data_IF_062350255188
#
_entry.id   IF_062350255188
#
_cell.length_a   1.000
_cell.length_b   1.000
_cell.length_c   1.000
_cell.angle_alpha   90.00
_cell.angle_beta   90.00
_cell.angle_gamma   90.00
#
_symmetry.space_group_name_H-M   'P 1'
#
loop_
_entity.id
_entity.type
_entity.pdbx_description
1 polymer ?
#
# COMPACT_ATOMS: atom_id res chain seq x y z
N UNK A 1 -5.36 -27.67 42.53
CA UNK A 1 -6.06 -26.42 42.04
C UNK A 1 -4.69 -25.02 41.36
N UNK A 2 -3.76 -24.79 42.30
CA UNK A 2 -2.64 -23.96 41.65
C UNK A 2 -2.01 -24.09 40.75
N UNK A 3 -1.84 -26.18 40.36
CA UNK A 3 -1.45 -25.88 39.20
C UNK A 3 -2.14 -25.76 37.82
N UNK A 4 -2.95 -25.87 38.14
CA UNK A 4 -4.15 -25.18 36.73
C UNK A 4 -4.22 -23.82 36.26
N UNK A 5 -3.88 -23.30 37.18
CA UNK A 5 -3.76 -21.89 37.48
C UNK A 5 -2.38 -21.73 36.17
N UNK A 6 -1.42 -22.09 36.69
CA UNK A 6 0.02 -22.25 35.85
C UNK A 6 0.05 -22.68 34.55
N UNK A 7 -0.41 -23.45 34.29
CA UNK A 7 -0.66 -24.01 33.25
C UNK A 7 -1.49 -22.96 32.08
N UNK A 8 -2.60 -22.73 32.56
CA UNK A 8 -3.12 -21.41 32.25
C UNK A 8 -2.62 -20.25 31.79
N UNK A 9 -1.42 -19.82 32.71
CA UNK A 9 -1.08 -18.78 32.56
C UNK A 9 0.15 -18.94 31.47
N UNK A 10 1.15 -20.12 31.29
CA UNK A 10 1.95 -20.02 30.11
C UNK A 10 1.28 -20.70 28.70
N UNK A 11 -0.21 -21.06 29.03
CA UNK A 11 -0.87 -21.05 27.29
C UNK A 11 -1.34 -20.05 26.86
N UNK A 12 -1.50 -18.98 27.73
CA UNK A 12 -2.20 -17.64 27.75
C UNK A 12 -0.66 -16.85 26.89
N UNK A 13 0.48 -17.11 27.68
CA UNK A 13 1.77 -16.54 27.10
C UNK A 13 2.23 -16.33 25.57
N UNK A 14 2.33 -18.01 25.96
CA UNK A 14 2.55 -18.37 24.60
C UNK A 14 1.39 -17.89 23.16
N UNK A 15 0.07 -18.06 23.41
CA UNK A 15 -0.26 -17.36 22.71
C UNK A 15 -0.07 -16.32 22.12
N UNK A 16 0.04 -15.15 23.15
CA UNK A 16 0.27 -13.91 22.93
C UNK A 16 1.53 -13.50 22.36
N UNK A 17 2.79 -14.71 22.02
CA UNK A 17 3.80 -14.57 20.89
C UNK A 17 3.30 -14.49 19.74
N UNK A 18 2.81 -15.56 19.82
CA UNK A 18 2.04 -16.23 18.67
C UNK A 18 1.12 -15.06 17.47
N UNK A 19 0.52 -14.38 18.66
CA UNK A 19 -0.25 -12.92 17.93
C UNK A 19 0.76 -11.90 17.63
N UNK A 20 1.99 -11.40 18.48
CA UNK A 20 2.25 -10.75 18.18
C UNK A 20 3.62 -10.78 16.97
N UNK A 21 3.84 -11.88 16.47
CA UNK A 21 4.64 -12.35 15.64
C UNK A 21 3.65 -11.98 14.05
N UNK A 22 2.27 -12.61 14.40
CA UNK A 22 1.58 -12.48 13.01
C UNK A 22 1.36 -11.17 12.57
N UNK A 23 1.56 -9.81 14.18
CA UNK A 23 1.56 -8.53 13.19
C UNK A 23 2.07 -7.87 12.80
N UNK A 24 3.82 -8.30 12.27
CA UNK A 24 4.80 -7.39 12.23
C UNK A 24 4.49 -6.88 10.56
N UNK A 25 4.39 -7.82 9.82
CA UNK A 25 4.56 -7.70 8.78
C UNK A 25 3.82 -7.01 7.41
N UNK A 26 2.68 -6.55 7.57
CA UNK A 26 1.92 -5.56 6.40
C UNK A 26 1.41 -4.23 6.38
N UNK A 27 1.82 -3.48 5.55
CA UNK A 27 1.38 -2.33 5.52
C UNK A 27 0.19 -2.05 4.26
N UNK A 28 -0.89 -1.33 4.69
CA UNK A 28 -1.99 -1.57 3.58
C UNK A 28 -2.04 -1.04 2.36
N UNK A 29 -0.71 -0.12 2.25
CA UNK A 29 -0.77 0.53 0.68
C UNK A 29 0.09 -0.24 0.15
N UNK A 30 0.91 -1.24 0.58
CA UNK A 30 1.92 -1.93 0.06
C UNK A 30 0.46 -3.29 -0.54
N UNK A 31 -0.24 -3.69 0.73
CA UNK A 31 -0.93 -4.88 0.17
C UNK A 31 -2.16 -4.49 -0.84
N UNK A 32 -2.46 -2.55 -0.96
CA UNK A 32 -3.52 -2.18 -1.62
C UNK A 32 -3.18 -2.67 -3.24
N UNK A 33 -1.36 -1.71 -3.26
CA UNK A 33 -0.68 -2.13 -4.31
C UNK A 33 -0.37 -3.46 -4.96
N UNK A 34 -0.58 -4.18 -4.13
CA UNK A 34 -0.05 -5.69 -4.80
C UNK A 34 -1.44 -5.97 -5.35
N UNK A 35 -2.89 -5.90 -4.75
CA UNK A 35 -4.08 -6.46 -4.97
C UNK A 35 -4.15 -5.42 -6.67
N UNK A 36 -3.97 -4.58 -6.49
CA UNK A 36 -4.51 -3.60 -7.68
C UNK A 36 -3.32 -4.21 -8.73
N UNK A 37 -2.15 -4.10 -8.98
CA UNK A 37 -1.35 -4.81 -9.87
C UNK A 37 -1.44 -5.68 -10.30
N UNK A 38 -2.03 -6.90 -9.40
CA UNK A 38 -2.51 -8.12 -9.50
C UNK A 38 -4.01 -8.22 -10.65
N UNK A 39 -4.98 -7.08 -9.83
CA UNK A 39 -6.01 -7.29 -10.73
C UNK A 39 -5.87 -6.40 -12.10
N UNK A 40 -5.40 -5.42 -12.34
CA UNK A 40 -5.06 -4.74 -13.22
C UNK A 40 -4.14 -5.21 -14.50
N UNK A 41 -2.91 -5.18 -13.91
CA UNK A 41 -1.73 -5.90 -14.98
C UNK A 41 -2.16 -7.13 -15.50
N UNK A 42 -2.24 -8.23 -14.25
CA UNK A 42 -1.81 -9.45 -14.25
C UNK A 42 -3.13 -9.90 -14.93
N UNK A 43 -4.22 -9.70 -14.54
CA UNK A 43 -5.50 -9.81 -15.00
C UNK A 43 -6.52 -9.37 -15.75
N UNK A 44 -6.02 -8.18 -16.57
CA UNK A 44 -6.39 -7.30 -16.98
C UNK A 44 -7.98 -6.70 -16.85
N UNK A 45 -8.02 -6.54 -15.55
CA UNK A 45 -8.78 -5.83 -14.88
C UNK A 45 -9.08 -4.63 -14.78
N UNK A 46 -9.13 -3.75 -15.50
CA UNK A 46 -9.18 -2.33 -15.15
C UNK A 46 -10.18 -1.65 -14.76
N UNK A 47 -11.15 -2.18 -14.16
CA UNK A 47 -12.78 -1.88 -14.18
C UNK A 47 -12.61 -1.90 -12.61
N UNK A 48 -11.73 -2.99 -11.99
CA UNK A 48 -11.26 -2.67 -10.85
C UNK A 48 -10.94 -1.22 -9.78
N UNK A 49 -10.05 -0.53 -10.56
CA UNK A 49 -10.14 0.81 -10.53
C UNK A 49 -10.77 1.91 -10.21
N UNK A 50 -12.43 1.21 -10.56
CA UNK A 50 -13.13 2.27 -10.40
C UNK A 50 -13.95 2.01 -8.99
N UNK A 51 -13.51 1.33 -8.12
CA UNK A 51 -14.18 1.17 -6.87
C UNK A 51 -13.10 2.41 -5.92
N UNK A 52 -12.36 2.97 -6.38
CA UNK A 52 -11.18 3.77 -5.53
C UNK A 52 -11.36 5.27 -5.62
N UNK A 53 -11.37 5.79 -4.65
CA UNK A 53 -11.65 7.27 -4.94
C UNK A 53 -10.58 8.05 -5.32
N UNK A 54 -10.93 9.32 -6.06
CA UNK A 54 -10.03 9.96 -6.70
C UNK A 54 -8.28 10.16 -5.82
N UNK A 55 -8.52 10.31 -4.39
CA UNK A 55 -7.48 10.43 -3.56
C UNK A 55 -7.00 9.06 -3.62
N UNK A 56 -7.73 8.15 -3.04
CA UNK A 56 -7.34 6.75 -3.08
C UNK A 56 -6.49 6.35 -4.32
N UNK A 57 -6.76 6.69 -5.46
CA UNK A 57 -6.27 6.20 -6.60
C UNK A 57 -4.63 7.05 -6.72
N UNK A 58 -4.29 8.23 -6.21
CA UNK A 58 -3.12 9.28 -6.26
C UNK A 58 -2.55 8.60 -4.89
N UNK A 59 -2.85 8.07 -3.99
CA UNK A 59 -2.24 7.16 -2.81
C UNK A 59 -1.37 6.01 -3.50
N UNK A 60 -2.24 5.19 -4.37
CA UNK A 60 -1.86 4.24 -4.96
C UNK A 60 -0.71 4.54 -6.29
N UNK A 61 -1.14 5.56 -6.73
CA UNK A 61 0.14 5.93 -7.93
C UNK A 61 1.32 6.15 -7.49
N UNK A 62 1.07 6.97 -6.18
CA UNK A 62 2.42 7.44 -5.67
C UNK A 62 3.17 6.25 -5.23
N UNK A 63 2.69 5.37 -4.67
CA UNK A 63 3.03 4.37 -3.50
C UNK A 63 4.11 3.77 -4.47
N UNK A 64 3.81 3.56 -5.98
CA UNK A 64 4.47 2.67 -6.75
C UNK A 64 5.77 3.67 -6.63
N UNK A 65 5.72 4.88 -6.97
CA UNK A 65 7.06 5.62 -6.52
C UNK A 65 7.49 5.55 -5.27
N UNK A 66 6.94 4.80 -4.52
CA UNK A 66 7.53 4.97 -2.91
C UNK A 66 8.77 3.84 -3.00
N UNK A 67 8.26 2.58 -3.57
CA UNK A 67 8.76 1.40 -3.22
C UNK A 67 10.23 1.70 -4.04
N UNK A 68 9.89 2.49 -5.21
CA UNK A 68 11.58 2.45 -5.90
C UNK A 68 12.26 3.34 -5.43
N UNK A 69 12.00 4.42 -4.21
CA UNK A 69 12.45 5.40 -3.83
C UNK A 69 12.82 7.33 -4.03
N UNK A 70 11.61 7.02 -4.71
CA UNK A 70 11.58 8.82 -5.22
C UNK A 70 11.08 9.56 -3.74
N UNK A 71 12.16 10.25 -4.05
CA UNK A 71 11.86 11.69 -3.05
C UNK A 71 11.18 12.57 -3.49
N UNK A 72 9.55 12.41 -2.94
CA UNK A 72 8.98 13.32 -2.86
C UNK A 72 9.03 14.84 -3.18
N UNK A 73 8.45 15.75 -3.48
CA UNK A 73 8.67 17.26 -3.36
C UNK A 73 7.68 17.73 -3.26
N UNK A 74 6.24 17.46 -3.28
CA UNK A 74 5.01 17.75 -2.04
C UNK A 74 5.25 17.51 -0.93
N UNK A 75 5.05 18.27 0.32
CA UNK A 75 5.15 17.94 1.76
C UNK A 75 4.75 16.89 2.20
N UNK A 76 3.31 17.02 1.56
CA UNK A 76 2.35 15.38 1.89
C UNK A 76 2.97 14.72 1.80
N UNK A 77 3.53 14.63 0.73
CA UNK A 77 3.72 12.70 0.45
C UNK A 77 5.49 13.10 1.60
N UNK A 78 6.02 13.46 1.19
CA UNK A 78 7.31 13.83 1.70
C UNK A 78 6.53 12.96 3.09
N UNK A 79 5.56 13.70 4.27
CA UNK A 79 5.56 13.47 5.38
C UNK A 79 4.36 12.02 5.31
N UNK A 80 3.28 11.49 4.89
CA UNK A 80 2.89 10.51 4.51
C UNK A 80 3.68 9.34 4.05
N UNK A 81 4.75 9.19 3.26
CA UNK A 81 5.40 8.11 3.04
C UNK A 81 7.08 8.30 3.81
N UNK A 82 7.35 9.13 4.26
CA UNK A 82 8.12 9.14 5.23
C UNK A 82 8.06 8.79 6.63
N UNK A 83 6.86 8.45 6.70
CA UNK A 83 6.39 7.83 8.20
C UNK A 83 6.18 6.07 8.24
N UNK A 84 6.22 5.89 6.87
CA UNK A 84 6.19 4.28 6.40
C UNK A 84 8.15 3.55 6.74
N UNK A 85 7.67 2.92 7.29
CA UNK A 85 9.35 2.01 7.80
C UNK A 85 9.66 1.42 6.48
N UNK A 86 9.28 1.50 5.97
CA UNK A 86 9.92 0.46 4.43
C UNK A 86 10.44 1.95 3.65
N UNK A 87 9.89 3.40 3.76
CA UNK A 87 10.44 3.74 2.51
C UNK A 87 11.50 4.88 2.95
N UNK A 88 12.53 4.31 1.97
CA UNK A 88 13.51 5.15 1.48
C UNK A 88 13.70 5.83 0.51
N UNK A 89 13.84 7.57 0.98
CA UNK A 89 14.01 8.46 -0.35
C UNK A 89 15.65 8.14 -0.93
N UNK A 90 15.72 7.77 -2.06
CA UNK A 90 17.23 7.61 -2.91
C UNK A 90 17.49 8.29 -3.83
N UNK A 91 16.34 8.50 -4.85
CA UNK A 91 16.39 9.47 -5.80
C UNK A 91 15.23 10.33 -6.18
N UNK A 92 15.90 11.68 -6.71
CA UNK A 92 14.71 12.27 -7.43
C UNK A 92 14.18 12.19 -8.71
N UNK A 93 14.58 11.17 -9.71
CA UNK A 93 14.74 11.01 -11.05
C UNK A 93 13.35 9.88 -10.87
N UNK A 94 12.64 10.83 -11.94
CA UNK A 94 10.83 10.04 -12.09
C UNK A 94 11.02 8.86 -13.26
N UNK A 95 12.23 8.47 -14.29
CA UNK A 95 12.36 7.55 -15.24
C UNK A 95 12.65 6.51 -13.91
N UNK A 96 11.91 5.75 -12.99
CA UNK A 96 12.40 4.75 -12.22
C UNK A 96 11.45 3.37 -12.37
N UNK A 97 10.39 3.64 -13.26
CA UNK A 97 9.48 2.68 -13.61
C UNK A 97 9.69 1.31 -14.36
N UNK A 98 9.73 0.31 -14.14
CA UNK A 98 9.68 -0.92 -15.45
C UNK A 98 8.63 -0.44 -15.84
N UNK A 99 8.38 -1.28 -17.12
CA UNK A 99 7.45 -0.89 -18.08
C UNK A 99 5.95 -1.70 -17.41
N UNK A 100 5.99 -2.24 -16.51
CA UNK A 100 4.56 -2.27 -16.30
C UNK A 100 3.57 -1.76 -14.94
N UNK A 101 5.05 -1.25 -14.35
CA UNK A 101 4.80 -0.26 -13.58
C UNK A 101 4.15 1.72 -14.29
N UNK A 102 5.36 1.47 -15.04
CA UNK A 102 4.71 2.52 -16.29
C UNK A 102 2.97 2.19 -16.45
N UNK A 103 2.71 1.40 -17.20
CA UNK A 103 1.35 0.75 -17.60
C UNK A 103 0.57 0.82 -16.70
N UNK A 104 0.84 0.49 -14.94
CA UNK A 104 -0.70 0.42 -14.22
C UNK A 104 -0.43 2.31 -13.83
N UNK A 105 0.69 3.00 -13.73
CA UNK A 105 1.00 4.42 -13.41
C UNK A 105 -0.34 5.14 -14.38
N UNK A 106 -0.15 4.89 -16.26
CA UNK A 106 -0.81 5.32 -17.16
C UNK A 106 -2.72 4.96 -16.33
N UNK A 107 -2.74 3.96 -16.66
CA UNK A 107 -4.02 3.44 -16.09
C UNK A 107 -4.65 4.46 -15.29
N UNK A 108 -3.84 3.86 -14.11
CA UNK A 108 -4.59 5.08 -12.86
C UNK A 108 -4.75 6.41 -13.54
N UNK A 109 -3.60 7.07 -13.53
CA UNK A 109 -3.87 8.74 -14.08
C UNK A 109 -5.41 9.14 -15.03
N UNK A 110 -5.93 7.98 -15.67
CA UNK A 110 -6.64 7.90 -15.78
C UNK A 110 -8.04 7.78 -15.58
N UNK A 111 -7.70 6.95 -14.87
CA UNK A 111 -8.84 6.95 -13.66
C UNK A 111 -9.08 8.09 -13.00
N UNK A 112 -7.94 8.42 -12.49
CA UNK A 112 -7.91 9.70 -11.85
C UNK A 112 -8.73 10.72 -12.41
N UNK A 113 -8.34 11.07 -13.53
CA UNK A 113 -8.80 12.04 -14.24
C UNK A 113 -10.39 12.09 -14.80
N UNK A 114 -10.72 10.84 -14.58
CA UNK A 114 -12.52 10.48 -14.86
C UNK A 114 -12.73 10.80 -13.41
N UNK A 115 -12.46 10.90 -12.44
CA UNK A 115 -12.66 11.80 -10.77
C UNK A 115 -13.09 10.27 -10.01
N UNK A 116 -12.45 9.54 -10.49
CA UNK A 116 -12.83 7.95 -9.61
C UNK A 116 -14.11 7.17 -9.34
N UNK A 117 -13.57 6.80 -8.19
CA UNK A 117 -15.08 6.71 -7.90
C UNK A 117 -16.38 6.73 -7.35
N UNK A 118 -15.92 8.34 -6.01
CA UNK A 118 -16.76 8.63 -5.10
C UNK A 118 -17.67 9.76 -5.66
N UNK A 119 -17.53 10.04 -6.91
CA UNK A 119 -17.94 11.55 -7.32
C UNK A 119 -17.45 12.28 -8.04
N UNK A 120 -16.86 11.53 -8.79
CA UNK A 120 -16.50 12.42 -10.60
C UNK A 120 -16.24 14.01 -10.14
N UNK A 121 -16.52 14.28 -9.33
CA UNK A 121 -16.59 16.11 -9.12
C UNK A 121 -16.04 16.88 -8.24
N UNK A 122 -14.76 16.25 -8.54
CA UNK A 122 -13.31 17.14 -8.22
C UNK A 122 -12.54 18.09 -9.51
#
# INVERSE_FOLDING_TARGET
MKRFSKLYVMMFLLFSIISFASFAASDPDLDTLDEVYNEVIVNGNKDFLGGFSKKELAIIRNTIYAKKGYKFKRKEYQKYFGAKDWYRGTTDKQNILNKNEQKLVDIIVKYEKNGGSSNGSS
#
